data_IF_926370802109
#
_entry.id   IF_926370802109
#
_cell.length_a   1.000
_cell.length_b   1.000
_cell.length_c   1.000
_cell.angle_alpha   90.00
_cell.angle_beta   90.00
_cell.angle_gamma   90.00
#
_symmetry.space_group_name_H-M   'P 1'
#
loop_
_entity.id
_entity.type
_entity.pdbx_description
1 polymer ?
#
# COMPACT_ATOMS: atom_id res chain seq x y z
N UNK A 1 -65.85 2.58 -13.03
CA UNK A 1 -64.60 3.14 -12.71
C UNK A 1 -63.46 2.69 -14.14
N UNK A 2 -63.83 3.44 -15.05
CA UNK A 2 -62.67 2.64 -16.08
C UNK A 2 -61.28 2.79 -16.10
N UNK A 3 -60.84 1.59 -16.18
CA UNK A 3 -59.10 1.60 -16.17
C UNK A 3 -58.83 2.20 -17.15
N UNK A 4 -57.73 3.11 -17.48
CA UNK A 4 -57.20 3.42 -18.48
C UNK A 4 -56.01 2.76 -18.79
N UNK A 5 -56.34 1.79 -19.53
CA UNK A 5 -54.69 0.99 -19.61
C UNK A 5 -53.54 1.63 -20.13
N UNK A 6 -52.90 1.56 -20.59
CA UNK A 6 -51.55 2.21 -20.69
C UNK A 6 -50.88 1.98 -21.81
N UNK A 7 -50.40 3.19 -22.68
CA UNK A 7 -50.72 3.21 -23.87
C UNK A 7 -49.06 2.33 -24.23
N UNK A 8 -48.76 1.87 -25.13
CA UNK A 8 -47.57 1.46 -25.91
C UNK A 8 -45.99 2.36 -26.10
N UNK A 9 -46.31 3.29 -25.68
CA UNK A 9 -45.32 4.54 -25.69
C UNK A 9 -44.65 4.47 -24.25
N UNK A 10 -45.98 4.65 -23.25
CA UNK A 10 -45.89 4.75 -21.82
C UNK A 10 -44.93 3.31 -21.40
N UNK A 11 -45.36 2.25 -21.93
CA UNK A 11 -44.47 0.77 -21.52
C UNK A 11 -43.09 1.20 -22.35
N UNK A 12 -43.15 1.56 -23.33
CA UNK A 12 -41.54 1.50 -24.09
C UNK A 12 -41.04 2.74 -23.31
N UNK A 13 -41.56 3.81 -22.67
CA UNK A 13 -40.43 5.00 -22.36
C UNK A 13 -39.88 3.84 -20.79
N UNK A 14 -41.17 3.52 -20.33
CA UNK A 14 -40.99 3.29 -18.66
C UNK A 14 -39.52 1.62 -18.77
N UNK A 15 -39.79 0.93 -20.06
CA UNK A 15 -38.61 -0.04 -20.29
C UNK A 15 -37.36 0.36 -20.24
N UNK A 16 -37.12 1.37 -20.79
CA UNK A 16 -36.07 1.85 -21.44
C UNK A 16 -35.45 2.61 -20.43
N UNK A 17 -36.40 3.61 -19.60
CA UNK A 17 -35.62 4.33 -18.22
C UNK A 17 -35.16 3.23 -17.49
N UNK A 18 -36.25 1.56 -17.22
CA UNK A 18 -35.65 0.85 -16.24
C UNK A 18 -34.48 0.24 -16.55
N UNK A 19 -34.44 -0.54 -17.55
CA UNK A 19 -32.95 -0.80 -18.17
C UNK A 19 -31.52 -0.14 -18.81
N UNK A 20 -31.77 1.51 -18.26
CA UNK A 20 -30.93 2.55 -19.01
C UNK A 20 -30.22 2.34 -17.08
N UNK A 21 -31.35 2.98 -16.82
CA UNK A 21 -31.12 3.37 -15.07
C UNK A 21 -30.98 2.09 -14.05
N UNK A 22 -31.60 1.20 -14.28
CA UNK A 22 -31.03 -0.11 -13.29
C UNK A 22 -29.72 -0.63 -13.46
N UNK A 23 -29.69 -0.71 -15.12
CA UNK A 23 -28.01 -1.32 -15.69
C UNK A 23 -27.02 -0.42 -14.62
N UNK A 24 -27.38 0.96 -14.95
CA UNK A 24 -26.24 2.34 -14.68
C UNK A 24 -26.16 2.09 -13.30
N UNK A 25 -27.50 1.43 -12.42
CA UNK A 25 -26.91 1.44 -11.16
C UNK A 25 -26.39 0.55 -10.21
N UNK A 26 -26.72 -0.60 -11.34
CA UNK A 26 -25.63 -1.86 -11.10
C UNK A 26 -24.51 -2.06 -11.11
N UNK A 27 -24.33 -1.15 -12.30
CA UNK A 27 -22.37 -0.88 -12.86
C UNK A 27 -21.70 0.22 -11.90
N UNK A 28 -22.87 0.96 -11.30
CA UNK A 28 -22.10 1.84 -10.15
C UNK A 28 -21.76 0.85 -9.27
N UNK A 29 -22.91 0.20 -8.43
CA UNK A 29 -22.90 -0.84 -7.66
C UNK A 29 -21.24 -1.37 -7.43
N UNK A 30 -21.10 -2.07 -9.06
CA UNK A 30 -19.60 -2.85 -9.24
C UNK A 30 -18.93 -2.84 -8.52
N UNK A 31 -18.73 -1.08 -9.16
CA UNK A 31 -17.30 -0.18 -8.88
C UNK A 31 -17.07 0.10 -7.57
N UNK A 32 -18.33 0.47 -6.72
CA UNK A 32 -18.00 0.73 -5.66
C UNK A 32 -17.74 -0.16 -4.61
N UNK A 33 -18.04 -1.39 -4.94
CA UNK A 33 -18.06 -2.82 -4.34
C UNK A 33 -16.30 -2.55 -4.36
N UNK A 34 -15.54 -2.72 -5.58
CA UNK A 34 -14.37 -2.65 -6.12
C UNK A 34 -12.99 -2.08 -5.39
N UNK A 35 -13.82 -0.78 -5.49
CA UNK A 35 -12.80 0.45 -5.07
C UNK A 35 -12.99 0.21 -3.21
N UNK A 36 -14.35 -0.49 -2.73
CA UNK A 36 -14.55 -0.83 -1.62
C UNK A 36 -12.94 -1.70 -1.00
N UNK A 37 -12.76 -2.92 -1.47
CA UNK A 37 -12.08 -3.82 -1.59
C UNK A 37 -10.55 -3.16 -0.82
N UNK A 38 -10.12 -2.51 -2.31
CA UNK A 38 -9.16 -2.11 -2.89
C UNK A 38 -8.54 -0.90 -1.34
N UNK A 39 -9.64 -0.37 -1.17
CA UNK A 39 -9.78 0.93 -0.13
C UNK A 39 -9.21 0.03 1.37
N UNK A 40 -10.09 -1.17 1.87
CA UNK A 40 -9.74 -1.94 3.05
C UNK A 40 -8.57 -3.10 2.72
N UNK A 41 -8.33 -3.39 1.61
CA UNK A 41 -6.77 -4.12 1.70
C UNK A 41 -5.62 -2.15 2.06
N UNK A 42 -5.61 -1.58 1.36
CA UNK A 42 -4.80 -0.39 1.24
C UNK A 42 -5.19 0.19 2.98
N UNK A 43 -5.82 0.14 3.47
CA UNK A 43 -5.81 0.49 4.84
C UNK A 43 -5.04 -0.22 5.99
N UNK A 44 -5.39 -1.39 5.69
CA UNK A 44 -4.63 -2.89 6.71
C UNK A 44 -3.13 -2.67 6.34
N UNK A 45 -2.93 -2.96 4.98
CA UNK A 45 -1.30 -2.66 5.08
C UNK A 45 -0.61 -0.96 5.43
N UNK A 46 -1.23 -0.27 5.34
CA UNK A 46 -0.99 1.20 5.66
C UNK A 46 -0.96 0.83 7.09
N UNK A 47 -2.25 0.33 8.45
CA UNK A 47 -2.04 0.28 9.79
C UNK A 47 -0.56 -0.86 9.84
N UNK A 48 -0.55 -1.62 9.05
CA UNK A 48 1.09 -2.21 9.14
C UNK A 48 1.98 -1.82 9.11
N UNK A 49 2.12 -0.94 8.18
CA UNK A 49 3.41 0.02 7.63
C UNK A 49 3.61 0.77 9.08
N UNK A 50 2.67 1.63 9.46
CA UNK A 50 2.82 2.07 10.76
C UNK A 50 3.11 1.58 11.89
N UNK A 51 2.46 0.75 12.01
CA UNK A 51 2.85 -0.30 13.21
C UNK A 51 4.71 -0.55 13.38
N UNK A 52 4.12 -1.04 12.30
CA UNK A 52 6.10 -1.49 12.05
C UNK A 52 7.46 -0.22 12.21
N UNK A 53 6.53 0.93 11.37
CA UNK A 53 7.29 2.18 11.82
C UNK A 53 7.30 2.85 12.69
N UNK A 54 6.42 2.66 13.78
CA UNK A 54 6.68 2.78 15.51
C UNK A 54 7.34 1.90 16.19
N UNK A 55 6.88 0.34 15.83
CA UNK A 55 7.80 -0.23 16.08
C UNK A 55 9.94 0.03 16.20
N UNK A 56 10.20 0.14 14.80
CA UNK A 56 11.21 0.72 14.49
C UNK A 56 11.80 2.13 15.14
N UNK A 57 11.13 3.04 15.26
CA UNK A 57 11.13 4.28 16.07
C UNK A 57 11.13 4.40 17.89
N UNK A 58 11.31 3.30 18.15
CA UNK A 58 11.00 2.62 19.47
C UNK A 58 12.73 2.27 19.31
N UNK A 59 13.29 1.67 18.43
CA UNK A 59 14.80 1.08 18.28
C UNK A 59 15.54 2.43 18.78
N UNK A 60 16.71 1.51 19.46
CA UNK A 60 18.02 2.71 19.92
C UNK A 60 18.85 3.09 18.39
N UNK A 61 18.84 4.26 18.39
CA UNK A 61 19.71 4.34 16.97
C UNK A 61 20.96 3.80 16.79
N UNK A 62 21.95 3.59 17.38
CA UNK A 62 22.87 2.79 16.80
C UNK A 62 22.33 1.24 16.49
N UNK A 63 21.54 1.02 16.68
CA UNK A 63 20.87 -0.77 16.37
C UNK A 63 20.61 -0.45 15.51
N UNK A 64 19.48 0.76 14.78
CA UNK A 64 19.06 1.05 12.97
C UNK A 64 20.28 1.45 12.08
N UNK A 65 21.73 1.89 12.61
CA UNK A 65 22.68 2.60 12.27
C UNK A 65 23.42 1.64 11.82
N UNK A 66 23.71 0.59 12.83
CA UNK A 66 24.84 0.09 12.64
C UNK A 66 24.53 -1.46 13.39
N UNK A 67 23.27 -2.01 13.93
CA UNK A 67 22.99 -3.25 14.31
C UNK A 67 22.66 -4.38 13.26
N UNK A 68 23.22 -5.45 13.81
CA UNK A 68 23.46 -6.52 12.35
C UNK A 68 22.09 -7.12 12.17
N UNK A 69 20.88 -7.00 13.39
CA UNK A 69 19.40 -7.12 13.12
C UNK A 69 18.73 -6.15 11.41
N UNK A 70 19.84 -5.18 10.96
CA UNK A 70 19.04 -4.31 10.01
C UNK A 70 19.95 -3.86 8.48
N UNK A 71 20.88 -5.09 8.83
CA UNK A 71 21.97 -5.39 7.34
C UNK A 71 21.31 -5.20 5.92
N UNK A 72 20.12 -5.81 5.96
CA UNK A 72 19.41 -6.20 5.08
C UNK A 72 18.58 -5.05 4.50
N UNK A 73 17.95 -4.04 5.43
CA UNK A 73 17.19 -3.14 5.67
C UNK A 73 18.21 -1.61 5.07
N UNK A 74 19.06 -1.63 5.15
CA UNK A 74 20.11 -0.83 5.05
C UNK A 74 21.04 -1.24 3.41
N UNK A 75 21.04 -2.00 2.91
CA UNK A 75 21.08 -2.54 1.57
C UNK A 75 20.12 -2.30 0.28
N UNK A 76 19.04 -3.13 0.47
CA UNK A 76 18.20 -3.64 -0.30
C UNK A 76 17.00 -3.27 0.08
N UNK A 77 17.05 -3.61 0.97
CA UNK A 77 15.64 -3.96 2.05
C UNK A 77 15.74 -4.67 3.16
N UNK A 78 14.57 -5.08 3.73
CA UNK A 78 14.23 -5.85 5.02
C UNK A 78 12.26 -6.51 4.70
N UNK A 79 12.62 -7.74 4.73
CA UNK A 79 11.14 -8.63 4.98
C UNK A 79 10.78 -8.27 6.26
N UNK A 80 9.33 -7.66 6.67
CA UNK A 80 8.71 -7.40 7.67
C UNK A 80 7.16 -8.46 7.06
N UNK A 81 7.17 -8.91 7.91
CA UNK A 81 5.61 -10.40 7.83
C UNK A 81 4.27 -8.91 8.16
N UNK A 82 3.06 -9.10 6.90
CA UNK A 82 1.52 -8.68 7.34
C UNK A 82 1.22 -10.15 7.83
N UNK A 83 0.81 -10.34 9.01
CA UNK A 83 0.31 -11.27 9.21
C UNK A 83 -1.04 -11.16 9.64
N UNK A 84 -2.03 -11.09 8.18
CA UNK A 84 -3.40 -10.58 8.81
C UNK A 84 -4.25 -11.62 7.22
N UNK A 85 -5.27 -12.10 7.72
CA UNK A 85 -6.41 -13.08 7.29
C UNK A 85 -6.72 -12.84 5.85
N UNK A 86 -7.22 -11.16 5.89
CA UNK A 86 -7.51 -10.84 4.76
C UNK A 86 -6.59 -10.39 3.89
N UNK A 87 -5.64 -10.74 3.80
CA UNK A 87 -4.28 -9.41 3.28
C UNK A 87 -3.31 -10.77 2.97
N UNK A 88 -3.14 -12.07 2.67
CA UNK A 88 -2.65 -13.15 2.24
C UNK A 88 -1.33 -13.00 1.37
N UNK A 89 0.03 -13.51 1.98
CA UNK A 89 1.06 -13.20 0.72
C UNK A 89 1.52 -11.65 1.03
N UNK A 90 0.67 -10.84 1.81
CA UNK A 90 1.08 -9.13 1.78
C UNK A 90 2.47 -9.37 2.44
N UNK A 91 3.57 -8.02 2.28
CA UNK A 91 4.86 -8.46 3.04
C UNK A 91 5.08 -6.34 3.12
N UNK A 92 5.83 -5.91 4.24
CA UNK A 92 6.69 -4.70 3.85
C UNK A 92 8.05 -5.28 3.98
N UNK A 93 8.47 -3.97 2.98
CA UNK A 93 9.98 -3.66 2.94
C UNK A 93 10.16 -2.48 3.60
N UNK A 94 11.54 -2.78 4.64
CA UNK A 94 12.09 -1.97 5.50
C UNK A 94 13.26 -1.25 4.54
N UNK A 95 13.30 0.01 4.56
CA UNK A 95 14.33 0.72 4.18
C UNK A 95 14.86 1.49 5.08
N UNK A 96 16.75 1.75 5.33
CA UNK A 96 16.77 2.45 6.01
C UNK A 96 18.46 3.47 5.19
N UNK A 97 18.39 4.78 4.80
CA UNK A 97 19.14 4.95 4.89
C UNK A 97 19.65 6.23 5.60
N UNK A 98 21.07 6.66 5.36
CA UNK A 98 21.34 8.36 5.99
C UNK A 98 20.71 9.37 5.46
N UNK A 99 20.39 10.50 6.51
CA UNK A 99 20.43 11.24 5.67
C UNK A 99 21.76 12.65 6.16
N UNK A 100 21.88 13.64 4.98
CA UNK A 100 21.70 13.17 3.99
C UNK A 100 22.76 12.08 3.35
N UNK A 101 21.65 11.57 2.58
CA UNK A 101 22.12 10.50 1.16
C UNK A 101 23.67 10.11 1.14
N UNK A 102 24.24 9.37 1.38
CA UNK A 102 25.78 8.76 1.27
C UNK A 102 26.49 9.41 2.55
N UNK A 103 25.95 9.71 3.61
CA UNK A 103 26.63 9.95 4.84
C UNK A 103 27.18 8.77 5.11
N UNK A 104 28.48 8.55 6.10
CA UNK A 104 28.88 7.23 6.09
C UNK A 104 28.12 6.79 7.13
N UNK A 105 27.53 5.90 7.39
CA UNK A 105 26.87 4.98 8.54
C UNK A 105 27.61 5.17 10.18
N UNK A 106 28.81 5.43 9.99
CA UNK A 106 29.09 5.86 11.66
C UNK A 106 29.51 7.05 11.63
N UNK A 107 29.05 7.91 11.18
CA UNK A 107 29.01 9.65 11.57
C UNK A 107 27.56 10.47 11.17
N UNK A 108 26.63 9.23 10.97
CA UNK A 108 25.33 9.74 10.51
C UNK A 108 24.91 10.00 11.39
N UNK A 109 24.33 11.09 11.84
CA UNK A 109 23.06 11.92 12.94
C UNK A 109 21.96 11.33 12.68
N UNK A 110 21.41 11.24 11.78
CA UNK A 110 19.92 11.40 10.93
C UNK A 110 19.92 9.90 9.89
N UNK A 111 18.52 9.58 10.22
CA UNK A 111 18.46 8.15 9.54
C UNK A 111 16.98 8.79 8.66
N UNK A 112 16.75 8.09 7.51
CA UNK A 112 15.63 7.78 6.84
C UNK A 112 14.98 6.86 7.13
N UNK A 113 14.18 6.69 7.37
CA UNK A 113 12.85 5.32 7.64
C UNK A 113 12.31 5.17 6.42
N UNK A 114 11.88 4.17 6.19
CA UNK A 114 10.99 3.86 5.01
C UNK A 114 10.17 2.31 5.16
N UNK A 115 9.09 2.77 4.98
CA UNK A 115 8.10 0.99 5.14
C UNK A 115 7.55 1.19 4.53
N UNK A 116 7.42 0.50 3.34
CA UNK A 116 6.70 0.51 2.12
C UNK A 116 5.83 -1.16 2.02
N UNK A 117 4.52 -1.37 1.83
CA UNK A 117 3.51 -3.06 1.59
C UNK A 117 3.42 -3.19 0.26
N UNK A 118 3.54 -4.43 0.41
CA UNK A 118 3.22 -5.27 -0.90
C UNK A 118 2.10 -5.84 -0.87
N UNK A 119 1.28 -6.18 -1.65
CA UNK A 119 0.49 -7.27 -1.90
C UNK A 119 -0.38 -7.36 -3.27
N UNK A 120 -1.12 -8.60 -3.44
CA UNK A 120 -1.72 -9.03 -4.45
C UNK A 120 -3.42 -8.52 -4.37
N UNK A 121 -4.16 -8.00 -4.88
CA UNK A 121 -5.12 -7.12 -4.87
C UNK A 121 -6.20 -7.73 -6.25
N UNK A 122 -7.04 -8.49 -6.38
CA UNK A 122 -7.82 -9.31 -7.36
C UNK A 122 -6.73 -9.80 -8.64
N UNK A 123 -5.58 -10.26 -8.27
CA UNK A 123 -5.14 -11.10 -9.47
C UNK A 123 -4.10 -9.94 -9.99
N UNK A 124 -3.94 -8.44 -8.94
CA UNK A 124 -2.55 -7.30 -9.36
C UNK A 124 -2.19 -7.04 -8.48
N UNK A 125 -0.70 -7.51 -8.94
CA UNK A 125 0.54 -6.26 -8.13
C UNK A 125 -0.14 -5.35 -7.30
N UNK A 126 -0.03 -4.92 -6.13
CA UNK A 126 0.43 -3.26 -5.38
C UNK A 126 1.42 -2.93 -4.68
N UNK A 127 2.59 -2.68 -4.68
CA UNK A 127 3.93 -1.66 -4.73
C UNK A 127 4.42 -2.07 -5.92
N UNK A 128 5.75 -1.71 -5.71
CA UNK A 128 6.72 -1.70 -6.79
C UNK A 128 7.54 -2.94 -6.40
N UNK A 129 7.40 -3.38 -5.01
CA UNK A 129 7.78 -4.90 -4.88
C UNK A 129 7.14 -6.51 -5.56
N UNK A 130 7.70 -6.38 -6.62
CA UNK A 130 6.91 -7.79 -7.26
C UNK A 130 6.59 -8.43 -6.64
N UNK A 131 7.80 -9.00 -6.05
CA UNK A 131 7.61 -10.50 -5.06
C UNK A 131 7.47 -10.74 -3.71
N UNK A 132 7.16 -9.48 -3.31
CA UNK A 132 6.88 -9.28 -1.93
C UNK A 132 7.76 -9.83 -0.82
N UNK A 133 9.54 -9.55 -1.44
CA UNK A 133 10.28 -9.89 -0.65
C UNK A 133 11.10 -9.30 0.48
N UNK A 134 10.41 -7.75 0.40
CA UNK A 134 10.84 -7.00 1.07
C UNK A 134 11.83 -6.12 0.70
N UNK A 135 12.71 -6.98 -0.26
CA UNK A 135 14.31 -5.81 -1.30
C UNK A 135 13.62 -5.52 -2.09
N UNK A 136 14.33 -4.10 -2.78
CA UNK A 136 14.02 -3.55 -3.79
C UNK A 136 15.12 -4.20 -4.46
N UNK A 137 14.59 -4.75 -5.98
CA UNK A 137 15.00 -6.13 -6.58
C UNK A 137 15.44 -5.22 -8.24
N UNK A 138 16.30 -5.31 -8.90
CA UNK A 138 16.43 -5.41 -10.27
C UNK A 138 15.29 -5.02 -11.07
N UNK A 139 15.09 -3.59 -11.27
CA UNK A 139 14.07 -3.42 -12.06
C UNK A 139 12.72 -2.88 -11.48
N UNK A 140 12.68 -3.41 -9.78
CA UNK A 140 11.21 -3.19 -9.39
C UNK A 140 11.35 -1.24 -9.20
N UNK A 141 12.49 -0.43 -8.94
CA UNK A 141 12.89 1.11 -8.70
C UNK A 141 12.45 1.74 -9.85
N UNK A 142 10.94 2.06 -10.65
CA UNK A 142 10.68 2.49 -11.54
C UNK A 142 10.84 3.81 -11.82
N UNK A 143 11.00 4.85 -10.67
CA UNK A 143 11.39 6.35 -10.43
C UNK A 143 12.98 6.15 -10.61
N UNK A 144 13.42 5.78 -10.09
CA UNK A 144 15.24 5.64 -9.62
C UNK A 144 15.60 6.09 -8.55
N UNK A 145 14.43 6.52 -7.31
CA UNK A 145 14.90 7.15 -6.05
C UNK A 145 15.35 6.04 -5.34
N UNK A 146 15.43 4.86 -5.50
CA UNK A 146 16.36 3.59 -4.46
C UNK A 146 15.42 2.93 -3.35
N UNK A 147 14.49 3.88 -3.40
CA UNK A 147 13.47 3.18 -2.24
C UNK A 147 11.83 2.42 -3.03
N UNK A 148 11.72 1.41 -2.27
CA UNK A 148 10.51 0.75 -2.32
C UNK A 148 9.09 1.62 -2.40
N UNK A 149 8.30 1.82 -3.78
CA UNK A 149 7.31 2.44 -3.49
C UNK A 149 5.76 2.05 -3.64
N UNK A 150 4.79 2.46 -2.61
CA UNK A 150 3.69 1.93 -2.79
C UNK A 150 2.39 2.96 -2.08
N UNK A 151 1.35 3.00 -2.60
CA UNK A 151 -0.01 3.49 -2.36
C UNK A 151 -0.32 3.09 -0.54
N UNK A 152 0.35 1.98 -0.03
CA UNK A 152 0.94 2.21 1.52
C UNK A 152 2.07 1.87 2.02
N UNK A 153 2.77 3.19 2.21
CA UNK A 153 3.72 3.49 2.43
C UNK A 153 4.04 4.86 4.01
N UNK A 154 4.61 4.85 4.66
CA UNK A 154 5.43 5.58 5.56
C UNK A 154 6.67 5.85 6.04
N UNK A 155 6.78 7.22 6.00
CA UNK A 155 8.77 7.30 6.36
C UNK A 155 8.56 8.54 7.41
N UNK A 156 9.52 8.39 7.84
CA UNK A 156 10.01 9.19 9.36
C UNK A 156 11.31 9.18 9.41
N UNK A 157 12.14 10.29 9.93
CA UNK A 157 13.16 10.31 10.28
C UNK A 157 13.51 10.26 11.96
N UNK A 158 14.76 9.52 12.05
CA UNK A 158 15.11 9.66 13.54
C UNK A 158 16.66 10.15 13.73
N UNK A 159 16.71 10.73 14.90
CA UNK A 159 18.17 11.33 15.27
C UNK A 159 18.44 10.46 15.86
N UNK A 160 20.18 10.78 16.05
CA UNK A 160 20.55 10.73 17.56
C UNK A 160 20.32 11.92 18.65
N UNK A 161 19.76 10.99 19.21
CA UNK A 161 20.18 12.53 20.72
C UNK A 161 22.03 12.35 20.89
N UNK A 162 22.49 13.33 21.25
CA UNK A 162 24.22 14.23 21.41
C UNK A 162 24.30 13.72 22.02
#
# INVERSE_FOLDING_TARGET
>A
MRSRGMTLVEVMVGTAVLVTGGGALLLGMHYALVQSDYLNHTQIALQAAQGELERLTGEAFGTLATGAAYNGARQSGQLAAINNAELPGAALGIQIKTFPAGTPWTTATLLDLHVAACWTSRGRRIGEDQNCNGVLDVGEDANGNGWIDSPAMVSTRVATDG
#
